data_IF_984397928001
#
_entry.id   IF_984397928001
#
_cell.length_a   1.000
_cell.length_b   1.000
_cell.length_c   1.000
_cell.angle_alpha   90.00
_cell.angle_beta   90.00
_cell.angle_gamma   90.00
#
_symmetry.space_group_name_H-M   'P 1'
#
loop_
_entity.id
_entity.type
_entity.pdbx_description
1 polymer ?
#
# COMPACT_ATOMS: atom_id res chain seq x y z
N UNK A 1 5.85 20.87 12.80
CA UNK A 1 5.37 19.40 12.82
C UNK A 1 6.08 18.76 12.36
N UNK A 2 6.21 17.53 12.92
CA UNK A 2 7.38 16.38 12.40
C UNK A 2 7.01 16.11 11.03
N UNK A 3 8.06 16.14 10.29
CA UNK A 3 7.71 15.59 9.02
C UNK A 3 7.50 14.25 8.67
N UNK A 4 6.26 13.52 8.61
CA UNK A 4 5.94 11.91 8.65
C UNK A 4 6.54 11.24 7.40
N UNK A 5 6.89 11.45 5.83
CA UNK A 5 6.91 11.74 5.34
C UNK A 5 8.76 11.63 5.32
N UNK A 6 9.01 12.51 5.55
CA UNK A 6 11.08 12.21 5.73
C UNK A 6 10.92 11.19 6.92
N UNK A 7 10.51 11.23 8.06
CA UNK A 7 10.67 10.07 8.68
C UNK A 7 10.53 8.78 7.92
N UNK A 8 9.28 8.40 7.46
CA UNK A 8 8.86 7.17 6.87
C UNK A 8 10.51 6.94 5.71
N UNK A 9 10.38 7.84 4.68
CA UNK A 9 11.44 7.65 3.76
C UNK A 9 12.60 7.10 4.86
N UNK A 10 13.23 7.88 5.69
CA UNK A 10 14.33 7.12 6.54
C UNK A 10 14.53 6.48 7.13
N UNK A 11 13.40 5.60 7.92
CA UNK A 11 13.70 4.36 8.57
C UNK A 11 13.12 3.41 7.08
N UNK A 12 12.14 3.77 6.46
CA UNK A 12 12.41 2.48 5.16
C UNK A 12 14.13 2.55 4.10
N UNK A 13 14.24 3.36 4.47
CA UNK A 13 15.91 3.46 3.78
C UNK A 13 16.75 2.72 4.56
N UNK A 14 16.49 2.77 5.85
CA UNK A 14 17.70 1.74 6.41
C UNK A 14 16.99 0.60 7.14
N UNK A 15 15.75 -0.02 6.38
CA UNK A 15 15.20 -1.42 7.04
C UNK A 15 15.66 -1.65 5.69
N UNK A 16 15.91 -1.34 4.19
CA UNK A 16 15.50 -1.99 3.27
C UNK A 16 16.19 -3.61 2.84
N UNK A 17 17.44 -3.40 3.04
CA UNK A 17 18.27 -4.45 3.13
C UNK A 17 18.49 -5.55 3.55
N UNK A 18 17.50 -5.36 4.91
CA UNK A 18 17.16 -6.98 5.83
C UNK A 18 15.05 -7.17 5.63
N UNK A 19 14.64 -6.09 5.35
CA UNK A 19 13.48 -5.88 5.42
C UNK A 19 12.52 -7.26 4.97
N UNK A 20 12.94 -7.57 4.29
CA UNK A 20 11.98 -8.75 3.59
C UNK A 20 12.28 -10.53 4.57
N UNK A 21 13.47 -10.12 5.65
CA UNK A 21 13.61 -11.36 6.74
C UNK A 21 13.88 -10.70 7.56
N UNK A 22 13.62 -9.51 8.16
CA UNK A 22 13.61 -9.33 9.77
C UNK A 22 12.34 -8.98 10.00
N UNK A 23 12.36 -8.57 11.43
CA UNK A 23 10.86 -8.62 11.83
C UNK A 23 10.05 -7.49 11.73
N UNK A 24 10.48 -6.35 10.84
CA UNK A 24 9.88 -5.27 10.41
C UNK A 24 8.89 -5.10 9.43
N UNK A 25 9.34 -6.29 8.30
CA UNK A 25 8.75 -6.77 6.77
C UNK A 25 7.56 -7.88 7.73
N UNK A 26 7.43 -8.44 8.47
CA UNK A 26 7.28 -9.66 8.97
C UNK A 26 5.26 -9.67 9.07
N UNK A 27 4.89 -8.13 9.11
CA UNK A 27 3.41 -8.31 9.28
C UNK A 27 3.27 -8.08 7.66
N UNK A 28 3.78 -7.22 6.76
CA UNK A 28 3.31 -7.30 5.18
C UNK A 28 3.81 -8.31 4.31
N UNK A 29 4.50 -9.36 4.87
CA UNK A 29 4.40 -10.97 4.14
C UNK A 29 3.69 -11.72 4.66
N UNK A 30 2.93 -11.35 5.88
CA UNK A 30 1.89 -12.04 6.36
C UNK A 30 0.59 -12.16 5.49
N UNK A 31 0.45 -10.74 4.82
CA UNK A 31 -0.85 -10.32 4.01
C UNK A 31 -0.77 -10.42 2.39
N UNK A 32 0.61 -11.12 2.52
CA UNK A 32 0.34 -11.61 0.76
C UNK A 32 -0.28 -11.99 0.52
N UNK A 33 -0.86 -13.50 1.04
CA UNK A 33 -1.77 -14.58 0.34
C UNK A 33 -2.83 -14.05 0.57
N UNK A 34 -3.12 -13.04 1.23
CA UNK A 34 -4.40 -13.04 1.50
C UNK A 34 -4.72 -11.57 0.09
N UNK A 35 -4.24 -10.86 0.10
CA UNK A 35 -4.12 -9.82 -1.27
C UNK A 35 -3.97 -10.96 -2.58
N UNK A 36 -3.08 -12.06 -2.69
CA UNK A 36 -2.80 -12.86 -3.97
C UNK A 36 -4.44 -13.14 -4.34
N UNK A 37 -5.04 -13.61 -3.15
CA UNK A 37 -6.33 -14.28 -3.47
C UNK A 37 -7.39 -13.43 -3.71
N UNK A 38 -7.15 -12.45 -3.26
CA UNK A 38 -8.02 -11.22 -3.54
C UNK A 38 -8.15 -10.44 -5.18
N UNK A 39 -6.72 -10.64 -5.60
CA UNK A 39 -6.43 -10.11 -6.60
C UNK A 39 -6.19 -11.27 -7.87
N UNK A 40 -6.84 -12.36 -7.82
CA UNK A 40 -7.07 -13.74 -7.96
C UNK A 40 -8.57 -13.58 -8.46
N UNK A 41 -9.48 -13.10 -8.18
CA UNK A 41 -10.61 -13.04 -7.86
C UNK A 41 -10.94 -11.64 -9.07
N UNK A 42 -9.97 -11.38 -9.78
CA UNK A 42 -10.66 -9.84 -9.99
C UNK A 42 -9.56 -10.38 -12.03
N UNK A 43 -10.30 -9.10 -12.90
CA UNK A 43 -9.54 -9.55 -14.17
C UNK A 43 -8.95 -7.94 -14.41
N UNK A 44 -7.66 -8.04 -14.47
CA UNK A 44 -6.94 -6.99 -14.86
C UNK A 44 -5.67 -6.97 -15.86
N UNK A 45 -5.36 -6.15 -16.55
CA UNK A 45 -4.09 -6.19 -17.24
C UNK A 45 -2.61 -5.26 -17.02
N UNK A 46 -3.04 -4.03 -15.86
CA UNK A 46 -2.50 -3.15 -15.69
C UNK A 46 -2.94 -3.15 -14.15
N UNK A 47 -1.57 -3.18 -13.17
CA UNK A 47 -1.66 -3.14 -11.78
C UNK A 47 -0.14 -2.42 -10.91
N UNK A 48 -0.88 -1.10 -10.15
CA UNK A 48 0.05 -0.43 -9.70
C UNK A 48 0.35 -1.00 -8.19
N UNK A 49 1.15 -1.24 -7.29
CA UNK A 49 1.27 -1.53 -5.92
C UNK A 49 2.21 0.03 -5.75
N UNK A 50 1.40 0.38 -4.65
CA UNK A 50 1.02 1.64 -4.03
C UNK A 50 2.19 1.76 -2.56
N UNK A 51 3.47 2.24 -2.47
CA UNK A 51 4.37 1.60 -0.91
C UNK A 51 4.58 0.41 -1.58
N UNK A 52 5.38 0.12 -2.44
CA UNK A 52 6.16 -1.55 -3.37
C UNK A 52 7.02 -1.87 -2.38
N UNK A 53 7.84 -1.03 -1.27
CA UNK A 53 8.43 -1.43 -0.65
C UNK A 53 9.84 -2.13 -1.58
N UNK A 54 10.17 -3.26 -0.81
CA UNK A 54 11.25 -4.03 -1.69
C UNK A 54 11.05 -4.77 -2.77
N UNK A 55 9.47 -4.61 -3.40
CA UNK A 55 8.96 -5.15 -4.73
C UNK A 55 8.28 -6.84 -4.66
N UNK A 56 8.51 -7.27 -3.41
CA UNK A 56 8.20 -8.40 -2.96
C UNK A 56 6.45 -9.08 -3.72
N UNK A 57 6.00 -8.26 -3.41
CA UNK A 57 4.59 -8.63 -3.60
C UNK A 57 4.46 -9.13 -5.64
N UNK A 58 5.44 -7.54 -6.57
CA UNK A 58 5.12 -7.15 -7.72
C UNK A 58 5.68 -8.82 -8.11
N UNK A 59 6.87 -9.06 -7.71
CA UNK A 59 8.03 -10.40 -7.64
C UNK A 59 6.58 -11.57 -8.09
N UNK A 60 6.47 -11.89 -6.71
CA UNK A 60 5.29 -13.10 -6.78
C UNK A 60 4.26 -12.88 -7.90
N UNK A 61 3.35 -11.74 -8.17
CA UNK A 61 2.74 -11.12 -9.38
C UNK A 61 3.54 -11.84 -10.93
N UNK A 62 4.49 -10.67 -10.92
CA UNK A 62 5.05 -11.38 -12.02
C UNK A 62 5.54 -12.53 -12.83
N UNK A 63 5.59 -13.26 -11.71
CA UNK A 63 6.37 -14.82 -12.13
C UNK A 63 4.26 -15.81 -11.57
N UNK A 64 3.59 -15.61 -11.75
CA UNK A 64 1.92 -15.73 -11.80
C UNK A 64 1.69 -15.46 -13.22
N UNK A 65 1.93 -14.35 -13.60
CA UNK A 65 1.27 -13.79 -15.28
C UNK A 65 1.91 -12.62 -15.88
N UNK A 66 2.96 -13.24 -16.31
CA UNK A 66 4.18 -11.97 -17.18
C UNK A 66 3.36 -11.23 -18.68
N UNK A 67 2.07 -11.24 -18.57
CA UNK A 67 1.51 -10.37 -19.54
C UNK A 67 0.39 -9.64 -18.94
N UNK A 68 0.54 -9.27 -17.10
CA UNK A 68 -0.17 -8.42 -16.86
C UNK A 68 1.15 -6.61 -16.96
N UNK A 69 1.02 -5.92 -16.66
CA UNK A 69 1.80 -4.50 -16.82
C UNK A 69 1.86 -4.28 -15.48
N UNK A 70 3.03 -4.64 -14.92
CA UNK A 70 3.21 -4.03 -13.38
C UNK A 70 3.96 -2.60 -12.58
N UNK A 71 3.36 -2.32 -11.73
CA UNK A 71 4.06 -1.06 -11.93
C UNK A 71 4.00 -0.89 -10.22
N UNK A 72 5.27 -0.06 -9.63
CA UNK A 72 5.48 -0.18 -8.54
C UNK A 72 6.18 1.59 -8.20
N UNK A 73 5.48 1.84 -6.87
CA UNK A 73 5.56 3.26 -6.44
C UNK A 73 6.41 3.04 -5.15
N UNK A 74 7.11 3.63 -4.71
CA UNK A 74 7.62 4.09 -3.66
C UNK A 74 8.56 5.61 -2.66
N UNK A 75 8.62 5.53 -2.08
CA UNK A 75 9.18 7.15 -1.36
C UNK A 75 10.71 6.88 -1.07
N UNK A 76 11.11 5.47 -0.51
CA UNK A 76 12.29 5.09 -0.53
C UNK A 76 13.14 4.47 -1.83
N UNK A 77 14.53 5.42 -1.84
CA UNK A 77 14.83 4.77 -2.77
C UNK A 77 15.95 3.89 -2.21
N UNK A 78 16.42 2.94 -1.34
CA UNK A 78 17.13 1.95 -1.03
C UNK A 78 15.96 1.27 -1.35
N UNK A 79 14.34 1.08 -1.02
CA UNK A 79 13.59 -0.20 -1.18
C UNK A 79 13.38 -0.34 -2.51
N UNK A 80 13.26 0.34 -3.45
CA UNK A 80 13.66 0.59 -4.56
C UNK A 80 14.66 -0.10 -5.29
N UNK A 81 15.62 -0.09 -4.82
CA UNK A 81 16.88 -0.21 -5.61
C UNK A 81 17.07 -1.98 -5.16
N UNK A 82 16.23 -2.36 -4.00
CA UNK A 82 16.45 -4.00 -3.73
C UNK A 82 15.25 -4.65 -4.44
N UNK A 83 14.35 -3.38 -4.94
CA UNK A 83 12.84 -4.23 -5.72
C UNK A 83 13.73 -3.81 -7.14
N UNK A 84 14.87 -3.41 -7.77
CA UNK A 84 15.05 -3.10 -8.95
C UNK A 84 16.27 -4.46 -9.36
N UNK A 85 17.14 -4.53 -8.15
CA UNK A 85 17.66 -5.86 -8.14
C UNK A 85 16.65 -7.18 -8.24
N UNK A 86 16.20 -7.39 -7.74
CA UNK A 86 14.69 -9.03 -7.21
C UNK A 86 14.27 -8.61 -8.79
N UNK A 87 13.72 -8.06 -9.03
CA UNK A 87 12.71 -7.73 -10.40
C UNK A 87 13.40 -7.70 -11.56
N UNK A 88 14.73 -7.68 -12.04
CA UNK A 88 15.20 -7.55 -13.07
C UNK A 88 14.37 -7.10 -14.33
N UNK A 89 14.63 -5.30 -13.79
CA UNK A 89 13.76 -4.85 -15.49
C UNK A 89 12.35 -5.28 -15.76
N UNK A 90 11.64 -5.96 -15.07
CA UNK A 90 10.27 -6.50 -15.83
C UNK A 90 9.54 -5.81 -14.99
N UNK A 91 9.35 -5.10 -14.22
CA UNK A 91 8.72 -4.26 -13.33
C UNK A 91 8.51 -2.34 -13.79
N UNK A 92 7.89 -1.58 -13.91
CA UNK A 92 8.28 0.07 -13.76
C UNK A 92 8.36 0.13 -12.39
N UNK A 93 9.68 0.43 -11.94
CA UNK A 93 9.55 0.81 -10.88
C UNK A 93 9.70 2.64 -10.66
N UNK A 94 8.75 2.91 -9.42
CA UNK A 94 8.64 5.04 -9.87
C UNK A 94 9.38 5.12 -8.34
N UNK A 95 10.30 5.89 -8.44
CA UNK A 95 10.62 7.01 -7.22
C UNK A 95 10.04 8.03 -6.88
N UNK A 96 8.84 7.82 -6.14
CA UNK A 96 7.41 8.55 -5.92
C UNK A 96 6.71 8.95 -4.47
N UNK A 97 5.97 9.94 -4.79
CA UNK A 97 4.73 10.29 -3.44
C UNK A 97 3.25 9.80 -3.85
N UNK A 98 2.87 9.10 -2.93
CA UNK A 98 1.56 8.24 -3.13
C UNK A 98 0.43 9.72 -3.23
N UNK A 99 1.10 10.64 -2.77
CA UNK A 99 -0.03 11.96 -2.95
C UNK A 99 -0.15 12.88 -4.23
N UNK A 100 0.76 12.61 -5.08
CA UNK A 100 0.99 12.69 -6.07
C UNK A 100 1.59 11.74 -7.29
N UNK A 101 0.69 10.82 -7.86
CA UNK A 101 1.13 10.05 -8.48
C UNK A 101 1.88 10.30 -9.81
N UNK A 102 2.68 9.59 -10.50
CA UNK A 102 3.45 10.42 -11.56
C UNK A 102 3.12 9.42 -12.94
N UNK A 103 1.35 9.17 -12.66
CA UNK A 103 1.14 8.25 -13.75
C UNK A 103 -0.22 9.18 -14.39
N UNK A 104 -0.33 9.05 -16.02
CA UNK A 104 -1.88 9.22 -16.36
C UNK A 104 -3.04 8.91 -15.64
N UNK A 105 -3.78 9.50 -15.78
CA UNK A 105 -5.40 9.41 -15.64
C UNK A 105 -5.63 7.95 -16.18
N UNK A 106 -6.58 6.96 -15.48
CA UNK A 106 -6.84 5.47 -16.18
C UNK A 106 -5.38 4.81 -16.45
N UNK A 107 -4.86 4.78 -16.11
CA UNK A 107 -3.73 3.68 -16.00
C UNK A 107 -3.44 2.67 -16.02
N UNK A 108 -4.53 2.31 -14.75
CA UNK A 108 -4.51 0.81 -13.78
C UNK A 108 -6.07 0.59 -13.73
N UNK A 109 -6.41 -1.25 -14.30
CA UNK A 109 -7.09 -1.83 -13.67
C UNK A 109 -7.16 -1.98 -11.94
N UNK A 110 -6.14 -2.28 -11.79
CA UNK A 110 -6.37 -2.32 -10.18
C UNK A 110 -4.94 -1.86 -9.52
N UNK A 111 -5.11 -0.81 -8.44
CA UNK A 111 -4.27 -0.60 -7.55
C UNK A 111 -4.32 -1.31 -5.93
N UNK A 112 -2.45 -1.71 -5.46
CA UNK A 112 -3.44 -2.18 -4.44
C UNK A 112 -2.26 -1.58 -3.62
N UNK A 113 -2.14 -1.46 -2.14
CA UNK A 113 -1.82 -1.08 -1.03
C UNK A 113 -1.33 -1.98 -0.10
N UNK A 114 -0.02 -2.27 0.08
CA UNK A 114 -0.18 -3.33 1.02
C UNK A 114 0.71 -2.98 2.53
N UNK A 115 0.30 -2.97 3.54
CA UNK A 115 1.04 -2.47 4.80
C UNK A 115 1.78 -1.25 4.66
N UNK A 116 1.33 -0.25 4.36
CA UNK A 116 1.64 1.44 3.53
C UNK A 116 1.04 2.10 4.18
N UNK A 117 -0.67 2.22 4.20
CA UNK A 117 -1.52 3.46 4.42
C UNK A 117 -1.54 4.26 5.49
N UNK A 118 -1.43 3.41 6.63
CA UNK A 118 -0.97 3.86 7.83
C UNK A 118 0.04 5.21 8.32
N UNK A 119 1.35 5.00 6.90
CA UNK A 119 2.35 6.15 6.97
C UNK A 119 1.67 7.50 5.90
N UNK A 120 0.55 7.30 5.19
CA UNK A 120 0.22 8.38 4.71
C UNK A 120 -0.43 9.60 5.33
N UNK A 121 0.19 10.61 5.39
CA UNK A 121 -0.15 11.77 6.09
C UNK A 121 -1.60 12.57 5.54
N UNK A 122 -1.52 12.61 4.28
CA UNK A 122 -2.77 13.02 3.59
C UNK A 122 -3.39 12.26 3.03
N UNK A 123 -3.90 11.09 3.76
CA UNK A 123 -4.76 9.84 2.82
C UNK A 123 -6.15 10.39 1.83
N UNK A 124 -6.53 11.55 2.05
CA UNK A 124 -7.68 12.21 0.91
C UNK A 124 -6.97 12.13 -0.16
N UNK A 125 -5.48 12.99 0.03
CA UNK A 125 -5.00 13.54 -1.71
C UNK A 125 -4.93 11.90 -2.47
N UNK A 126 -3.87 10.62 -1.44
CA UNK A 126 -3.88 9.49 -1.87
C UNK A 126 -4.96 8.71 -2.68
N UNK A 127 -5.60 8.89 -2.36
CA UNK A 127 -7.31 8.09 -2.45
C UNK A 127 -7.84 8.99 -3.97
N UNK A 128 -7.24 10.16 -3.70
CA UNK A 128 -7.95 11.10 -5.20
C UNK A 128 -7.14 11.07 -6.30
N UNK A 129 -5.58 10.84 -5.74
CA UNK A 129 -5.06 9.99 -7.42
C UNK A 129 -4.78 9.03 -7.31
N UNK A 130 -5.11 7.56 -6.78
CA UNK A 130 -5.64 6.48 -6.55
C UNK A 130 -6.57 6.44 -7.42
N UNK A 131 -7.94 7.39 -7.52
CA UNK A 131 -9.14 7.39 -8.31
C UNK A 131 -8.68 7.65 -9.73
N UNK A 132 -7.68 8.68 -9.90
CA UNK A 132 -7.66 9.36 -10.62
C UNK A 132 -6.63 8.44 -12.09
N UNK A 133 -5.57 7.53 -11.71
CA UNK A 133 -5.06 6.81 -12.21
C UNK A 133 -5.64 5.69 -12.27
N UNK A 134 -6.85 5.28 -11.63
CA UNK A 134 -7.61 3.88 -12.13
C UNK A 134 -8.58 3.86 -12.97
N UNK A 135 -8.87 3.26 -14.01
CA UNK A 135 -9.41 3.31 -15.43
C UNK A 135 -10.99 3.26 -14.51
N UNK A 136 -11.83 3.37 -15.60
CA UNK A 136 -13.20 3.17 -15.47
C UNK A 136 -13.66 2.10 -14.59
N UNK A 137 -14.80 1.35 -13.31
CA UNK A 137 -14.68 0.16 -12.56
C UNK A 137 -13.13 -0.27 -12.68
N UNK A 138 -12.19 -0.12 -12.23
CA UNK A 138 -11.01 -0.22 -11.81
C UNK A 138 -11.41 -0.69 -9.96
N UNK A 139 -10.25 -1.29 -9.71
CA UNK A 139 -10.57 -1.41 -8.24
C UNK A 139 -9.26 -1.65 -7.39
N UNK A 140 -9.34 -0.59 -6.26
CA UNK A 140 -8.67 -0.71 -5.17
C UNK A 140 -8.66 -1.29 -3.91
N UNK A 141 -7.50 -1.77 -3.60
CA UNK A 141 -7.63 -3.06 -2.49
C UNK A 141 -6.51 -2.32 -1.82
N UNK A 142 -6.81 -2.36 -0.54
CA UNK A 142 -6.04 -2.10 0.69
C UNK A 142 -5.65 -3.41 1.69
N UNK A 143 -4.68 -3.54 2.31
CA UNK A 143 -4.27 -4.27 3.37
C UNK A 143 -3.44 -3.63 4.37
N UNK A 144 -3.80 -3.59 5.43
CA UNK A 144 -3.26 -3.04 6.73
C UNK A 144 -3.48 -3.44 7.74
N UNK A 145 -2.72 -2.75 8.61
CA UNK A 145 -2.67 -2.96 10.27
C UNK A 145 -4.09 -2.34 10.63
N UNK A 146 -4.67 -3.33 11.78
CA UNK A 146 -5.74 -2.89 12.68
C UNK A 146 -5.44 -3.01 14.48
N UNK A 147 -6.09 -2.45 15.03
CA UNK A 147 -6.01 -2.92 16.18
C UNK A 147 -7.81 -2.51 16.85
N UNK A 148 -8.26 -3.15 17.87
CA UNK A 148 -9.45 -3.23 18.40
C UNK A 148 -9.66 -1.86 18.97
N UNK A 149 -10.53 -0.80 19.66
CA UNK A 149 -11.02 -0.20 20.75
C UNK A 149 -9.36 1.47 20.99
N UNK A 150 -9.43 0.58 22.63
CA UNK A 150 -8.47 1.56 23.18
C UNK A 150 -7.21 1.13 22.53
N UNK A 151 -7.28 -0.04 22.07
CA UNK A 151 -5.20 -0.27 21.94
C UNK A 151 -5.11 0.84 20.65
N UNK A 152 -5.84 1.02 20.00
CA UNK A 152 -5.98 1.62 18.76
C UNK A 152 -5.69 3.44 18.97
N UNK A 153 -6.41 3.09 20.20
CA UNK A 153 -6.62 5.27 20.24
C UNK A 153 -5.15 5.36 20.99
N UNK A 154 -4.13 4.41 22.00
CA UNK A 154 -3.24 4.44 22.62
C UNK A 154 -1.92 4.52 21.46
N UNK A 155 -1.57 3.51 20.32
CA UNK A 155 -0.95 3.23 19.30
C UNK A 155 -1.09 4.88 18.17
N UNK A 156 -2.58 5.43 17.89
CA UNK A 156 -2.48 6.54 17.53
C UNK A 156 -2.05 7.56 18.27
N UNK A 157 -1.77 7.72 19.60
CA UNK A 157 -1.53 9.13 20.39
C UNK A 157 0.18 8.38 20.22
N UNK A 158 0.77 7.34 20.68
CA UNK A 158 1.88 7.22 20.52
C UNK A 158 2.67 7.81 19.19
N UNK A 159 1.92 7.36 18.03
CA UNK A 159 2.23 7.71 16.30
C UNK A 159 2.83 9.29 16.78
N UNK A 160 1.98 10.15 17.65
CA UNK A 160 1.84 11.24 17.26
C UNK A 160 3.70 11.91 17.86
N UNK A 161 3.98 10.98 18.56
CA UNK A 161 5.29 11.33 19.06
C UNK A 161 6.90 10.49 18.68
N UNK A 162 5.99 9.55 18.01
CA UNK A 162 7.04 8.31 16.88
C UNK A 162 7.61 8.96 15.71
N UNK A 163 8.95 8.63 15.70
CA UNK A 163 9.84 9.13 14.82
C UNK A 163 9.68 8.02 13.84
N UNK A 164 9.05 6.71 13.85
CA UNK A 164 8.79 5.82 12.68
C UNK A 164 8.55 5.75 11.46
N UNK A 165 7.43 7.18 11.06
CA UNK A 165 6.44 7.55 10.19
C UNK A 165 5.01 7.34 10.12
N UNK A 166 4.66 6.39 10.98
CA UNK A 166 3.62 5.79 11.51
C UNK A 166 2.47 7.42 11.45
N UNK A 167 1.42 7.20 10.96
CA UNK A 167 0.38 8.33 11.13
C UNK A 167 -0.84 8.01 11.74
N UNK A 168 -1.47 7.09 11.62
CA UNK A 168 -2.50 6.81 11.62
C UNK A 168 -3.35 5.49 11.72
N UNK A 169 -3.55 4.45 12.48
CA UNK A 169 -4.77 3.42 12.43
C UNK A 169 -6.00 3.93 12.50
N UNK A 170 -6.57 2.88 11.86
CA UNK A 170 -8.10 3.22 11.15
C UNK A 170 -8.56 2.27 11.95
N UNK A 171 -10.32 2.66 12.13
CA UNK A 171 -11.41 2.03 12.54
C UNK A 171 -11.88 1.34 11.32
N UNK A 172 -13.12 0.91 11.44
CA UNK A 172 -13.55 0.16 10.41
C UNK A 172 -14.46 1.36 9.41
N UNK A 173 -15.50 1.70 10.59
CA UNK A 173 -15.71 3.17 10.19
C UNK A 173 -15.10 3.77 9.82
N UNK A 174 -14.16 4.63 10.41
CA UNK A 174 -13.02 5.73 9.65
C UNK A 174 -12.44 5.63 8.22
N UNK A 175 -11.88 4.18 8.01
CA UNK A 175 -12.03 3.73 6.50
C UNK A 175 -12.62 3.79 5.48
N UNK A 176 -13.98 3.11 6.17
CA UNK A 176 -15.31 2.99 5.40
C UNK A 176 -15.65 4.37 4.92
N UNK A 177 -15.91 4.81 5.67
CA UNK A 177 -16.53 6.18 5.37
C UNK A 177 -15.50 6.70 4.57
N UNK A 178 -13.88 6.82 4.79
CA UNK A 178 -13.19 7.56 4.26
C UNK A 178 -12.99 7.08 2.50
N UNK A 179 -12.96 6.23 2.37
CA UNK A 179 -13.25 5.17 0.80
C UNK A 179 -14.44 5.50 0.61
N UNK A 180 -15.62 5.61 1.09
CA UNK A 180 -16.63 5.86 0.65
C UNK A 180 -17.23 7.00 0.10
N UNK A 181 -16.33 8.15 -0.26
CA UNK A 181 -15.72 9.36 -0.49
C UNK A 181 -15.30 9.20 -2.22
N UNK A 182 -14.58 8.28 -1.99
CA UNK A 182 -14.04 8.10 -3.54
C UNK A 182 -14.22 7.20 -4.26
N UNK A 183 -14.55 5.79 -3.75
CA UNK A 183 -14.84 4.69 -4.64
C UNK A 183 -16.11 4.40 -3.88
N UNK A 184 -17.27 3.32 -4.97
CA UNK A 184 -18.69 2.81 -4.86
C UNK A 184 -17.72 0.95 -4.66
N UNK A 185 -19.38 0.35 -4.06
CA UNK A 185 -18.95 -0.82 -3.90
C UNK A 185 -18.35 -1.14 -2.76
N UNK A 186 -18.01 0.16 -1.54
CA UNK A 186 -16.85 -0.51 -0.54
C UNK A 186 -17.05 -1.31 0.39
N UNK A 187 -16.27 -2.34 1.03
CA UNK A 187 -16.28 -3.41 1.67
C UNK A 187 -14.90 -3.42 2.18
N UNK A 188 -15.30 -4.32 3.36
CA UNK A 188 -14.01 -4.13 4.79
C UNK A 188 -14.12 -5.51 5.28
N UNK A 189 -13.29 -6.26 5.42
CA UNK A 189 -12.89 -7.42 6.05
C UNK A 189 -11.54 -7.59 6.94
N UNK A 190 -11.63 -7.98 8.51
CA UNK A 190 -11.09 -8.32 9.21
C UNK A 190 -10.70 -9.54 8.74
N UNK A 191 -9.01 -9.61 8.68
CA UNK A 191 -8.18 -10.57 8.81
C UNK A 191 -7.82 -11.76 9.25
N UNK A 192 -7.38 -10.66 10.53
CA UNK A 192 -7.03 -11.59 11.96
C UNK A 192 -7.16 -10.36 12.78
N UNK A 193 -6.67 -10.93 13.79
CA UNK A 193 -6.50 -9.56 15.57
C UNK A 193 -5.86 -8.02 15.11
N UNK A 194 -5.30 -7.99 13.98
CA UNK A 194 -4.01 -7.33 13.80
C UNK A 194 -4.04 -6.80 12.49
N UNK A 195 -4.93 -7.23 11.63
CA UNK A 195 -5.10 -7.27 10.19
C UNK A 195 -6.31 -6.74 9.34
N UNK A 196 -6.36 -5.97 8.82
CA UNK A 196 -7.72 -5.92 7.72
C UNK A 196 -7.47 -5.66 6.22
N UNK A 197 -8.72 -6.06 5.55
CA UNK A 197 -8.48 -5.30 3.72
C UNK A 197 -9.80 -4.65 3.93
N UNK A 198 -9.35 -4.00 3.24
CA UNK A 198 -10.82 -2.45 2.23
C UNK A 198 -10.07 -2.88 1.10
N UNK A 199 -11.06 -2.80 -0.16
CA UNK A 199 -11.62 -2.25 -1.10
C UNK A 199 -12.70 -1.75 -2.00
N UNK A 200 -12.57 -0.96 -2.87
CA UNK A 200 -13.97 -0.39 -3.40
C UNK A 200 -13.83 0.19 -5.02
N UNK A 201 -14.63 0.12 -5.76
CA UNK A 201 -14.24 0.19 -7.07
C UNK A 201 -14.52 1.74 -7.81
N UNK A 202 -13.97 2.35 -8.58
CA UNK A 202 -13.92 3.76 -8.74
C UNK A 202 -15.22 3.83 -9.95
#
# INVERSE_FOLDING_TARGET
MRDKKLNSKQTFNRQAATYDQDINGRHARALYPVLLKKLSQLSYRSVLDLGCGTGEMLRLLSERDETVKLSGIDLSENMLKVADEKLHGRVELVLGDSEHLPFPDGSFDVVYCNDSFHHYPAPEHVLAEVRRVLRENGTFIMCDSWHAGAGRMVINLYFKFSRSGDVKLYSEREITALFSKYFQNVRWEKIDSHSYMAWGEK
#
